data_IF_908410927663
#
_entry.id   IF_908410927663
#
_cell.length_a   1.000
_cell.length_b   1.000
_cell.length_c   1.000
_cell.angle_alpha   90.00
_cell.angle_beta   90.00
_cell.angle_gamma   90.00
#
_symmetry.space_group_name_H-M   'P 1'
#
loop_
_entity.id
_entity.type
_entity.pdbx_description
1 polymer ?
#
# COMPACT_ATOMS: atom_id res chain seq x y z
N UNK A 1 46.15 -11.88 0.72
CA UNK A 1 44.79 -11.01 0.09
C UNK A 1 43.61 -11.67 0.45
N UNK A 2 43.63 -13.15 1.12
CA UNK A 2 42.58 -13.71 1.34
C UNK A 2 42.38 -13.39 2.94
N UNK A 3 43.21 -13.32 3.85
CA UNK A 3 43.35 -12.78 5.06
C UNK A 3 42.68 -11.55 5.26
N UNK A 4 42.48 -10.57 4.40
CA UNK A 4 42.02 -8.99 4.17
C UNK A 4 40.66 -9.31 4.39
N UNK A 5 40.27 -10.25 3.52
CA UNK A 5 38.57 -10.27 3.23
C UNK A 5 37.95 -10.78 4.49
N UNK A 6 38.47 -12.18 5.06
CA UNK A 6 37.49 -12.62 6.01
C UNK A 6 37.83 -11.83 7.49
N UNK A 7 38.94 -10.62 7.56
CA UNK A 7 39.11 -9.73 8.47
C UNK A 7 37.75 -8.98 8.39
N UNK A 8 37.46 -7.89 7.24
CA UNK A 8 36.43 -7.65 6.92
C UNK A 8 35.18 -8.14 6.94
N UNK A 9 35.06 -9.36 7.01
CA UNK A 9 33.67 -10.27 6.98
C UNK A 9 33.69 -10.24 8.80
N UNK A 10 34.41 -10.24 9.60
CA UNK A 10 34.45 -10.64 10.85
C UNK A 10 34.37 -9.60 11.34
N UNK A 11 34.33 -8.04 10.77
CA UNK A 11 33.97 -6.87 11.32
C UNK A 11 32.43 -6.45 11.43
N UNK A 12 32.22 -7.13 10.42
CA UNK A 12 31.03 -6.85 9.63
C UNK A 12 29.89 -7.65 10.77
N UNK A 13 30.43 -9.31 10.93
CA UNK A 13 29.73 -10.35 11.80
C UNK A 13 30.30 -9.65 13.11
N UNK A 14 29.86 -8.18 13.65
CA UNK A 14 30.20 -8.07 15.30
C UNK A 14 29.32 -8.59 16.11
N UNK A 15 29.91 -9.66 17.05
CA UNK A 15 29.89 -10.10 18.18
C UNK A 15 28.47 -10.00 18.49
N UNK A 16 27.32 -11.03 17.96
CA UNK A 16 26.21 -11.12 18.54
C UNK A 16 25.84 -12.29 19.11
N UNK A 17 25.81 -11.53 20.56
CA UNK A 17 25.07 -12.65 21.65
C UNK A 17 24.30 -13.51 21.07
N UNK A 18 24.09 -14.65 21.17
CA UNK A 18 23.09 -15.63 20.76
C UNK A 18 21.72 -15.37 21.42
N UNK A 19 21.82 -14.74 21.83
CA UNK A 19 20.18 -14.22 22.24
C UNK A 19 19.85 -12.61 21.85
N UNK A 20 19.62 -12.44 20.73
CA UNK A 20 19.38 -11.52 19.84
C UNK A 20 17.68 -10.61 21.19
N UNK A 21 18.17 -9.93 21.56
CA UNK A 21 17.34 -9.17 22.92
C UNK A 21 15.97 -8.33 21.79
N UNK A 22 14.66 -9.09 21.14
CA UNK A 22 13.63 -8.68 20.66
C UNK A 22 12.93 -7.52 21.38
N UNK A 23 13.55 -7.33 22.42
CA UNK A 23 12.12 -6.83 23.53
C UNK A 23 12.08 -5.26 23.15
N UNK A 24 13.29 -4.36 22.46
CA UNK A 24 12.62 -3.17 21.47
C UNK A 24 11.96 -3.21 20.44
N UNK A 25 11.95 -4.63 19.56
CA UNK A 25 11.16 -4.17 18.59
C UNK A 25 9.41 -4.26 19.13
N UNK A 26 8.99 -3.03 17.94
CA UNK A 26 7.72 -2.82 18.14
C UNK A 26 6.39 -3.70 18.38
N UNK A 27 6.79 -5.34 17.52
CA UNK A 27 5.80 -6.24 17.77
C UNK A 27 6.43 -7.45 18.87
N UNK A 28 7.35 -7.25 19.34
CA UNK A 28 8.42 -8.04 20.57
C UNK A 28 7.13 -8.64 21.46
N UNK A 29 7.69 -9.96 22.16
CA UNK A 29 6.61 -10.63 22.96
C UNK A 29 7.26 -10.02 24.31
N UNK A 30 6.36 -8.70 24.67
CA UNK A 30 6.12 -7.65 26.14
C UNK A 30 5.32 -6.47 25.74
N UNK A 31 4.24 -7.18 26.22
CA UNK A 31 3.56 -6.00 26.78
C UNK A 31 3.38 -6.00 28.55
N UNK A 32 4.31 -5.38 28.85
CA UNK A 32 4.28 -5.52 30.06
C UNK A 32 4.23 -3.64 30.92
N UNK A 33 4.23 -3.00 29.68
CA UNK A 33 4.09 -1.60 29.88
C UNK A 33 2.93 -0.64 28.92
N UNK A 34 2.00 -0.32 29.68
CA UNK A 34 0.54 0.15 28.48
C UNK A 34 1.28 1.45 27.79
N UNK A 35 1.98 2.10 28.39
CA UNK A 35 2.73 3.74 27.86
C UNK A 35 3.54 3.41 26.79
N UNK A 36 4.71 2.39 27.27
CA UNK A 36 5.23 1.92 26.36
C UNK A 36 4.90 1.41 24.66
N UNK A 37 3.91 0.32 25.09
CA UNK A 37 2.91 -0.09 23.72
C UNK A 37 2.31 0.86 23.08
N UNK A 38 1.79 1.66 23.78
CA UNK A 38 0.94 3.15 22.82
C UNK A 38 2.19 3.86 22.19
N UNK A 39 3.08 4.06 22.52
CA UNK A 39 4.81 4.56 21.70
C UNK A 39 4.82 4.28 20.54
N UNK A 40 5.34 2.77 20.59
CA UNK A 40 5.40 1.97 19.57
C UNK A 40 4.46 2.03 18.81
N UNK A 41 2.53 1.82 19.12
CA UNK A 41 2.03 1.70 17.78
C UNK A 41 1.57 3.23 17.27
N UNK A 42 1.84 4.42 18.19
CA UNK A 42 2.16 5.80 17.09
C UNK A 42 3.27 5.56 16.51
N UNK A 43 4.57 5.49 17.19
CA UNK A 43 5.81 5.31 15.94
C UNK A 43 5.30 4.73 14.54
N UNK A 44 5.25 3.74 14.86
CA UNK A 44 4.35 2.47 13.59
C UNK A 44 3.29 3.30 13.12
N UNK A 45 2.51 3.85 13.51
CA UNK A 45 1.26 4.57 12.58
C UNK A 45 2.19 5.96 11.81
N UNK A 46 2.53 6.63 12.60
CA UNK A 46 3.34 8.03 12.21
C UNK A 46 4.31 7.37 11.04
N UNK A 47 4.83 6.17 11.18
CA UNK A 47 5.82 5.57 9.89
C UNK A 47 5.34 5.16 8.44
N UNK A 48 3.90 4.62 9.11
CA UNK A 48 3.31 3.99 8.31
C UNK A 48 2.12 5.52 7.42
N UNK A 49 2.13 6.36 8.30
CA UNK A 49 1.36 7.68 7.61
C UNK A 49 2.14 8.54 6.35
N UNK A 50 3.65 8.31 6.93
CA UNK A 50 4.81 9.02 6.05
C UNK A 50 4.50 8.56 5.16
N UNK A 51 4.30 6.97 4.56
CA UNK A 51 4.66 5.66 3.56
C UNK A 51 3.49 6.23 2.98
N UNK A 52 2.38 6.12 3.41
CA UNK A 52 1.21 6.48 2.54
C UNK A 52 1.21 7.88 1.89
N UNK A 53 2.04 9.41 2.73
CA UNK A 53 1.95 10.47 2.04
C UNK A 53 3.05 10.36 0.73
N UNK A 54 4.12 9.15 1.27
CA UNK A 54 5.22 9.70 0.47
C UNK A 54 4.44 8.56 -1.05
N UNK A 55 3.50 7.68 -1.06
CA UNK A 55 3.16 6.95 -2.05
C UNK A 55 2.05 7.78 -2.80
N UNK A 56 1.15 8.12 -1.86
CA UNK A 56 0.02 9.26 -2.30
C UNK A 56 0.43 10.56 -2.99
N UNK A 57 2.14 10.76 -2.77
CA UNK A 57 2.58 11.64 -3.60
C UNK A 57 3.27 11.17 -5.10
N UNK A 58 3.99 10.13 -5.03
CA UNK A 58 4.42 9.27 -5.78
C UNK A 58 3.60 8.49 -7.25
N UNK A 59 2.56 8.24 -6.33
CA UNK A 59 1.34 7.01 -7.36
C UNK A 59 0.16 7.62 -7.28
N UNK A 60 -0.40 8.69 -6.33
CA UNK A 60 -1.63 9.21 -6.44
C UNK A 60 -2.24 10.06 -7.34
N UNK A 61 -3.11 10.49 -7.38
CA UNK A 61 -3.83 11.34 -8.57
C UNK A 61 -2.54 12.69 -8.67
N UNK A 62 -1.92 13.13 -9.79
CA UNK A 62 -0.85 13.83 -10.13
C UNK A 62 0.26 13.44 -9.89
N UNK A 63 0.69 11.91 -9.74
CA UNK A 63 1.70 11.44 -9.04
C UNK A 63 3.03 11.39 -10.00
N UNK A 64 4.35 11.55 -9.89
CA UNK A 64 5.55 11.70 -11.32
C UNK A 64 5.65 10.49 -11.75
N UNK A 65 5.50 9.36 -10.85
CA UNK A 65 5.68 8.35 -11.43
C UNK A 65 4.06 7.09 -11.42
N UNK A 66 3.25 8.08 -12.00
CA UNK A 66 1.95 7.81 -12.34
C UNK A 66 1.84 6.91 -13.70
N UNK A 67 1.98 5.69 -14.10
CA UNK A 67 1.74 5.47 -15.24
C UNK A 67 0.77 6.00 -16.28
N UNK A 68 0.75 6.64 -17.13
CA UNK A 68 -0.41 7.04 -18.05
C UNK A 68 -1.17 5.73 -18.91
N UNK A 69 -0.54 4.66 -19.42
CA UNK A 69 -0.72 3.36 -19.70
C UNK A 69 -1.61 2.85 -18.51
N UNK A 70 -1.70 3.05 -17.45
CA UNK A 70 -2.34 1.93 -16.02
C UNK A 70 -4.25 2.88 -16.26
N UNK A 71 -3.45 4.27 -16.26
CA UNK A 71 -4.92 5.17 -16.47
C UNK A 71 -5.85 4.81 -17.62
N UNK A 72 -4.74 4.77 -18.59
CA UNK A 72 -6.12 4.90 -20.03
C UNK A 72 -6.70 2.88 -20.05
N UNK A 73 -6.11 1.74 -19.72
CA UNK A 73 -6.64 0.63 -19.24
C UNK A 73 -8.16 0.70 -18.29
N UNK A 74 -7.71 1.29 -17.46
CA UNK A 74 -8.55 1.76 -16.37
C UNK A 74 -9.92 2.52 -16.89
N UNK A 75 -9.40 3.85 -17.95
CA UNK A 75 -10.51 4.57 -18.81
C UNK A 75 -11.10 3.83 -19.55
N UNK A 76 -10.68 2.67 -20.57
CA UNK A 76 -11.25 1.99 -21.33
C UNK A 76 -11.91 0.83 -21.27
N UNK A 77 -11.48 0.31 -19.52
CA UNK A 77 -12.79 -0.66 -19.01
C UNK A 77 -13.94 0.04 -18.69
N UNK A 78 -13.89 1.95 -18.17
CA UNK A 78 -15.21 2.22 -17.45
C UNK A 78 -15.83 2.47 -18.35
N UNK A 79 -15.19 2.83 -19.96
CA UNK A 79 -15.69 3.22 -21.51
C UNK A 79 -16.75 1.56 -21.62
N UNK A 80 -16.17 0.15 -21.31
CA UNK A 80 -16.31 -0.74 -21.64
C UNK A 80 -18.07 -0.84 -21.43
N UNK A 81 -17.82 -0.84 -19.71
CA UNK A 81 -18.55 -0.61 -18.77
C UNK A 81 -19.86 0.34 -18.65
N UNK A 82 -19.63 1.56 -19.41
CA UNK A 82 -20.75 2.06 -19.42
C UNK A 82 -21.48 1.50 -20.57
N UNK A 83 -20.96 1.22 -21.80
CA UNK A 83 -21.02 0.71 -23.06
C UNK A 83 -22.31 -0.38 -22.84
N UNK A 84 -21.98 -1.07 -22.38
CA UNK A 84 -22.59 -2.51 -22.03
C UNK A 84 -23.78 -2.40 -21.12
N UNK A 85 -23.46 -0.98 -20.33
CA UNK A 85 -24.90 -0.68 -19.38
C UNK A 85 -25.99 0.20 -20.01
N UNK A 86 -25.40 0.64 -20.71
CA UNK A 86 -26.63 1.74 -22.18
C UNK A 86 -27.12 0.34 -22.80
N UNK A 87 -26.24 -0.69 -23.56
CA UNK A 87 -26.60 -2.23 -24.77
C UNK A 87 -28.08 -2.26 -23.64
N UNK A 88 -27.80 -2.73 -21.97
CA UNK A 88 -28.89 -3.44 -21.07
C UNK A 88 -29.60 -2.39 -21.20
N UNK A 89 -29.94 -1.25 -20.82
CA UNK A 89 -30.70 -0.14 -20.89
C UNK A 89 -31.45 -0.71 -22.64
N UNK A 90 -31.70 -0.63 -23.17
CA UNK A 90 -31.62 -0.58 -24.67
C UNK A 90 -32.36 -1.90 -24.75
N UNK A 91 -31.49 -2.85 -24.02
CA UNK A 91 -32.45 -4.28 -24.53
C UNK A 91 -33.63 -4.45 -23.91
N UNK A 92 -33.43 -3.42 -22.72
CA UNK A 92 -35.00 -3.61 -21.71
C UNK A 92 -34.69 -4.58 -20.57
N UNK A 93 -33.21 -5.27 -20.47
CA UNK A 93 -32.72 -6.30 -19.37
C UNK A 93 -32.95 -5.48 -17.95
N UNK A 94 -32.47 -3.55 -18.02
CA UNK A 94 -32.80 -3.15 -16.62
C UNK A 94 -33.78 -1.74 -17.10
N UNK A 95 -34.04 -1.90 -15.86
CA UNK A 95 -35.24 -0.25 -15.60
C UNK A 95 -34.21 1.06 -15.62
N UNK A 96 -34.59 2.01 -16.23
CA UNK A 96 -34.11 3.89 -16.10
C UNK A 96 -33.77 4.41 -14.72
N UNK A 97 -34.46 3.26 -13.82
CA UNK A 97 -33.59 3.88 -12.38
C UNK A 97 -32.27 3.20 -12.23
N UNK A 98 -32.29 1.80 -12.48
CA UNK A 98 -31.33 0.98 -12.00
C UNK A 98 -30.35 1.34 -12.99
N UNK A 99 -30.20 1.71 -14.32
CA UNK A 99 -29.07 2.24 -15.01
C UNK A 99 -28.66 3.80 -14.37
N UNK A 100 -29.09 4.56 -13.86
CA UNK A 100 -28.88 5.98 -13.20
C UNK A 100 -27.92 5.57 -11.62
N UNK A 101 -28.80 4.49 -11.30
CA UNK A 101 -27.62 3.93 -9.90
C UNK A 101 -26.43 3.47 -10.28
N UNK A 102 -26.42 2.38 -11.33
CA UNK A 102 -25.58 1.64 -11.86
C UNK A 102 -24.32 2.65 -12.63
N UNK A 103 -25.04 3.76 -13.07
CA UNK A 103 -23.81 4.77 -13.89
C UNK A 103 -23.45 5.60 -13.21
N UNK A 104 -24.09 5.77 -12.25
CA UNK A 104 -23.06 6.85 -10.79
C UNK A 104 -22.42 6.13 -10.26
N UNK A 105 -22.44 4.99 -9.85
CA UNK A 105 -21.42 4.00 -9.40
C UNK A 105 -20.40 3.84 -10.20
N UNK A 106 -20.15 3.52 -11.43
CA UNK A 106 -18.97 3.69 -12.59
C UNK A 106 -18.50 5.10 -12.66
N UNK A 107 -19.17 6.11 -12.42
CA UNK A 107 -18.52 7.46 -12.40
C UNK A 107 -18.00 7.86 -11.29
N UNK A 108 -17.84 7.17 -9.92
CA UNK A 108 -17.38 7.75 -9.04
C UNK A 108 -15.61 7.04 -9.00
#
# INVERSE_FOLDING_TARGET
>A
MIETISSIFSFISGKYEANPHWDHWPFGPGYGDFWASITKMLFVAAILGVIIIFLRVLFGPNGKFRDPDLDREAAEMREKALAQLEEDLKSGKISEIDYKFKKKRIML
#
